data_IF_452351001679
#
_entry.id   IF_452351001679
#
_cell.length_a   1.000
_cell.length_b   1.000
_cell.length_c   1.000
_cell.angle_alpha   90.00
_cell.angle_beta   90.00
_cell.angle_gamma   90.00
#
_symmetry.space_group_name_H-M   'P 1'
#
loop_
_entity.id
_entity.type
_entity.pdbx_description
1 polymer ?
#
# COMPACT_ATOMS: atom_id res chain seq x y z
N UNK A 1 -40.20 28.83 7.44
CA UNK A 1 -39.12 28.60 6.71
C UNK A 1 -37.85 28.44 7.57
N UNK A 2 -37.53 30.17 7.84
CA UNK A 2 -36.32 30.28 8.61
C UNK A 2 -36.69 30.04 9.98
N UNK A 3 -37.68 29.16 10.58
CA UNK A 3 -37.59 28.19 11.89
C UNK A 3 -36.93 26.57 11.44
N UNK A 4 -37.54 26.56 10.19
CA UNK A 4 -36.96 25.04 9.86
C UNK A 4 -35.19 25.19 9.49
N UNK A 5 -34.75 26.17 9.38
CA UNK A 5 -33.30 26.63 8.50
C UNK A 5 -32.46 26.86 10.00
N UNK A 6 -33.14 27.40 11.12
CA UNK A 6 -32.80 27.30 12.21
C UNK A 6 -32.33 26.18 12.81
N UNK A 7 -33.30 25.03 13.04
CA UNK A 7 -33.43 23.86 13.53
C UNK A 7 -32.57 22.83 12.55
N UNK A 8 -32.51 22.92 11.23
CA UNK A 8 -31.46 22.50 10.90
C UNK A 8 -30.27 22.87 11.08
N UNK A 9 -30.02 24.07 11.03
CA UNK A 9 -28.66 24.51 11.11
C UNK A 9 -28.24 24.49 12.72
N UNK A 10 -28.99 24.47 13.97
CA UNK A 10 -28.60 24.10 15.09
C UNK A 10 -28.61 22.46 15.55
N UNK A 11 -29.11 21.72 14.69
CA UNK A 11 -28.97 20.49 14.77
C UNK A 11 -28.27 20.05 14.01
N UNK A 12 -27.52 20.70 12.97
CA UNK A 12 -26.32 20.59 12.12
C UNK A 12 -24.87 20.84 12.94
N UNK A 13 -25.48 21.84 13.64
CA UNK A 13 -24.11 22.44 14.73
C UNK A 13 -23.95 21.51 15.88
N UNK A 14 -24.64 21.38 16.58
CA UNK A 14 -25.12 20.18 17.12
C UNK A 14 -24.14 18.47 17.05
N UNK A 15 -24.92 18.18 15.72
CA UNK A 15 -24.22 17.24 15.66
C UNK A 15 -22.61 17.38 15.04
N UNK A 16 -22.50 18.22 14.39
CA UNK A 16 -20.71 18.79 14.02
C UNK A 16 -20.20 19.04 15.54
N UNK A 17 -20.58 19.75 16.54
CA UNK A 17 -19.67 19.94 17.81
C UNK A 17 -20.06 18.44 18.28
N UNK A 18 -20.51 17.64 18.60
CA UNK A 18 -20.83 16.31 19.02
C UNK A 18 -19.78 15.45 18.26
N UNK A 19 -19.64 15.72 16.84
CA UNK A 19 -19.04 14.80 16.24
C UNK A 19 -17.61 15.24 16.31
N UNK A 20 -17.43 16.61 16.52
CA UNK A 20 -15.45 17.57 16.90
C UNK A 20 -15.30 16.85 18.03
N UNK A 21 -16.02 16.60 19.17
CA UNK A 21 -16.04 15.83 19.72
C UNK A 21 -15.78 14.05 20.12
N UNK A 22 -16.09 14.05 19.25
CA UNK A 22 -15.78 12.23 18.94
C UNK A 22 -14.64 12.37 17.92
N UNK A 23 -14.31 12.95 17.64
CA UNK A 23 -12.50 13.05 16.75
C UNK A 23 -11.49 12.16 17.56
N UNK A 24 -12.21 10.95 17.84
CA UNK A 24 -11.95 9.16 18.11
C UNK A 24 -12.64 9.04 16.68
N UNK A 25 -11.36 9.31 15.99
CA UNK A 25 -11.76 8.29 14.38
C UNK A 25 -12.47 7.36 14.83
N UNK A 26 -13.13 6.69 14.44
CA UNK A 26 -13.88 4.93 14.77
C UNK A 26 -13.36 4.56 15.02
N UNK A 27 -13.41 3.58 16.93
CA UNK A 27 -12.88 3.04 17.26
C UNK A 27 -12.35 2.15 17.27
N UNK A 28 -11.81 1.77 15.90
CA UNK A 28 -11.36 0.66 15.03
C UNK A 28 -10.29 0.95 14.04
N UNK A 29 -10.30 2.48 14.36
CA UNK A 29 -8.85 2.63 13.11
C UNK A 29 -7.29 1.55 13.00
N UNK A 30 -7.42 0.33 12.64
CA UNK A 30 -6.27 -0.38 12.58
C UNK A 30 -5.65 0.03 11.39
N UNK A 31 -4.25 -0.97 11.15
CA UNK A 31 -3.34 -0.73 9.82
C UNK A 31 -2.66 0.72 10.33
N UNK A 32 -2.23 1.21 9.14
CA UNK A 32 -0.68 2.08 8.83
C UNK A 32 -1.71 3.22 7.76
N UNK A 33 -2.48 2.80 7.17
CA UNK A 33 -3.30 4.00 6.10
C UNK A 33 -4.66 4.71 7.01
N UNK A 34 -5.60 3.79 7.83
CA UNK A 34 -6.52 4.51 8.28
C UNK A 34 -6.59 4.81 9.43
N UNK A 35 -5.57 4.88 10.46
CA UNK A 35 -4.80 5.03 11.89
C UNK A 35 -4.43 6.14 12.24
N UNK A 36 -4.76 6.42 13.82
CA UNK A 36 -4.33 8.04 13.72
C UNK A 36 -3.44 7.58 15.35
N UNK A 37 -2.72 8.80 15.65
CA UNK A 37 -2.46 9.12 17.15
C UNK A 37 -1.02 8.32 17.87
N UNK A 38 -1.28 7.96 19.01
CA UNK A 38 0.17 6.92 19.32
C UNK A 38 0.31 5.74 18.51
N UNK A 39 -0.84 4.67 18.45
CA UNK A 39 -1.20 3.84 17.66
C UNK A 39 -0.60 3.77 16.39
N UNK A 40 -0.92 4.66 15.41
CA UNK A 40 -0.35 4.82 14.16
C UNK A 40 1.28 4.62 13.92
N UNK A 41 1.59 5.85 15.46
CA UNK A 41 3.14 5.81 15.61
C UNK A 41 4.09 4.49 15.79
N UNK A 42 3.14 3.63 16.75
CA UNK A 42 3.95 2.16 17.12
C UNK A 42 3.93 1.35 15.36
N UNK A 43 2.40 1.59 15.00
CA UNK A 43 2.47 0.81 14.02
C UNK A 43 3.44 1.48 13.04
N UNK A 44 3.53 2.21 12.56
CA UNK A 44 4.35 2.74 11.58
C UNK A 44 6.08 2.46 11.60
N UNK A 45 6.40 2.91 12.92
CA UNK A 45 7.82 2.77 13.20
C UNK A 45 8.38 1.30 13.35
N UNK A 46 7.28 0.32 13.88
CA UNK A 46 7.40 -1.03 13.45
C UNK A 46 7.23 -1.79 11.90
N UNK A 47 6.53 -0.98 11.42
CA UNK A 47 6.67 -1.46 9.99
C UNK A 47 7.59 -0.99 8.83
N UNK A 48 8.27 0.38 9.00
CA UNK A 48 9.22 1.00 8.72
C UNK A 48 10.63 0.22 9.25
N UNK A 49 10.40 -0.04 10.46
CA UNK A 49 12.03 -0.91 10.47
C UNK A 49 11.78 -2.53 10.20
N UNK A 50 10.90 -2.91 10.47
CA UNK A 50 11.03 -4.33 9.56
C UNK A 50 10.76 -4.38 8.48
N UNK A 51 10.25 -3.44 7.42
CA UNK A 51 10.95 -3.66 6.08
C UNK A 51 12.31 -3.17 5.84
N UNK A 52 12.87 -2.28 6.69
CA UNK A 52 14.25 -1.95 6.20
C UNK A 52 15.02 -3.32 6.79
N UNK A 53 14.57 -4.26 7.80
CA UNK A 53 15.06 -5.16 7.80
C UNK A 53 15.02 -6.59 7.20
N UNK A 54 13.79 -6.41 6.26
CA UNK A 54 13.83 -7.30 5.28
C UNK A 54 14.15 -6.74 3.49
N UNK A 55 14.71 -5.51 4.07
CA UNK A 55 15.40 -5.36 2.49
C UNK A 55 15.46 -4.14 1.95
N UNK A 56 14.28 -3.09 2.31
CA UNK A 56 13.36 -1.81 1.85
C UNK A 56 14.95 -0.99 2.19
N UNK A 57 15.57 -0.59 0.42
CA UNK A 57 16.42 0.24 0.81
C UNK A 57 18.24 -0.14 0.74
N UNK A 58 18.13 -1.63 0.52
CA UNK A 58 19.52 -2.28 1.14
C UNK A 58 19.40 -3.38 -0.18
N UNK A 59 20.94 -3.57 -0.63
CA UNK A 59 21.31 -4.76 -1.75
C UNK A 59 20.45 -5.84 -1.78
N UNK A 60 20.25 -6.43 -0.83
CA UNK A 60 19.47 -8.00 -0.87
C UNK A 60 17.86 -7.69 -1.30
N UNK A 61 17.17 -6.61 -0.85
CA UNK A 61 16.28 -5.87 -2.08
C UNK A 61 16.14 -5.56 -3.43
N UNK A 62 17.54 -5.52 -4.03
CA UNK A 62 17.59 -5.56 -5.31
C UNK A 62 17.86 -6.88 -5.69
N UNK A 63 18.50 -7.39 -5.12
CA UNK A 63 18.77 -9.01 -5.31
C UNK A 63 17.24 -9.97 -5.84
N UNK A 64 16.66 -9.57 -4.55
CA UNK A 64 14.99 -10.43 -5.24
C UNK A 64 14.13 -9.62 -5.83
N UNK A 65 14.27 -8.59 -6.18
CA UNK A 65 13.63 -7.93 -6.91
C UNK A 65 14.24 -8.19 -8.68
N UNK A 66 15.19 -8.53 -8.69
CA UNK A 66 16.24 -8.83 -10.00
C UNK A 66 15.84 -10.33 -10.05
N UNK A 67 15.86 -11.24 -9.12
CA UNK A 67 15.40 -12.66 -9.31
C UNK A 67 14.23 -12.74 -10.05
N UNK A 68 12.75 -11.94 -9.02
CA UNK A 68 11.61 -12.30 -9.59
C UNK A 68 12.00 -11.69 -11.23
N UNK A 69 12.59 -10.42 -11.50
CA UNK A 69 12.54 -9.95 -12.89
C UNK A 69 13.29 -10.59 -13.77
N UNK A 70 14.39 -11.67 -13.67
CA UNK A 70 15.05 -12.46 -14.37
C UNK A 70 14.09 -13.80 -14.53
N UNK A 71 13.43 -14.18 -13.79
CA UNK A 71 12.49 -15.28 -13.99
C UNK A 71 11.20 -14.98 -14.89
N UNK A 72 10.66 -13.76 -14.92
CA UNK A 72 9.67 -13.21 -15.55
C UNK A 72 10.19 -12.67 -17.02
N UNK A 73 11.63 -12.51 -17.22
CA UNK A 73 12.01 -11.98 -18.73
C UNK A 73 12.21 -13.14 -19.18
N UNK A 74 12.74 -14.56 -18.36
CA UNK A 74 13.35 -15.77 -18.88
C UNK A 74 11.63 -16.71 -20.03
N UNK A 75 10.79 -16.26 -19.07
CA UNK A 75 9.31 -16.56 -19.82
C UNK A 75 8.92 -15.63 -21.20
N UNK A 76 9.17 -14.43 -20.98
CA UNK A 76 9.31 -13.31 -21.84
C UNK A 76 10.11 -13.84 -23.19
N UNK A 77 10.81 -14.01 -23.47
CA UNK A 77 12.10 -14.40 -23.86
C UNK A 77 11.51 -15.84 -25.35
N UNK A 78 10.63 -16.52 -24.44
CA UNK A 78 9.75 -17.54 -25.27
C UNK A 78 8.57 -17.28 -26.19
N UNK A 79 8.46 -16.02 -26.04
CA UNK A 79 7.16 -15.78 -27.16
C UNK A 79 7.63 -15.26 -28.00
N UNK A 80 9.02 -14.64 -28.88
CA UNK A 80 9.69 -14.75 -29.80
C UNK A 80 8.93 -13.62 -30.56
N UNK A 81 8.59 -12.08 -29.63
CA UNK A 81 8.25 -11.46 -30.54
C UNK A 81 6.27 -11.45 -30.59
N UNK A 82 5.87 -11.90 -30.17
CA UNK A 82 4.46 -11.94 -29.66
C UNK A 82 3.66 -10.96 -29.34
N UNK A 83 2.61 -10.15 -29.42
CA UNK A 83 2.03 -9.59 -28.58
C UNK A 83 1.89 -9.61 -27.57
N UNK A 84 2.06 -8.98 -26.13
CA UNK A 84 1.41 -9.51 -24.76
C UNK A 84 0.87 -8.40 -24.19
N UNK A 85 0.06 -9.03 -22.98
CA UNK A 85 -0.58 -8.26 -21.87
C UNK A 85 0.61 -7.51 -20.95
N UNK A 86 1.18 -6.49 -21.32
CA UNK A 86 2.31 -6.13 -20.78
C UNK A 86 1.72 -5.92 -19.01
N UNK A 87 0.63 -5.55 -18.69
CA UNK A 87 0.06 -5.31 -17.55
C UNK A 87 -0.04 -6.65 -16.60
N UNK A 88 -0.18 -7.81 -16.88
CA UNK A 88 -0.60 -8.52 -16.18
C UNK A 88 0.70 -9.33 -15.83
N UNK A 89 1.71 -8.90 -16.73
CA UNK A 89 3.55 -9.02 -15.89
C UNK A 89 4.12 -8.34 -15.27
N UNK A 90 3.38 -7.32 -15.23
CA UNK A 90 4.11 -6.34 -13.66
C UNK A 90 3.22 -6.63 -13.03
N UNK A 91 1.94 -6.50 -13.27
CA UNK A 91 1.41 -7.32 -11.94
C UNK A 91 1.94 -8.56 -11.30
N UNK A 92 1.83 -9.61 -12.06
CA UNK A 92 2.44 -10.66 -11.23
C UNK A 92 3.58 -10.72 -10.76
N UNK A 93 4.74 -9.81 -11.07
CA UNK A 93 6.03 -9.57 -10.96
C UNK A 93 5.77 -8.80 -9.80
N UNK A 94 5.40 -7.52 -9.67
CA UNK A 94 5.34 -6.71 -8.42
C UNK A 94 4.60 -7.24 -7.48
N UNK A 95 3.69 -8.10 -7.75
CA UNK A 95 2.90 -9.14 -6.54
C UNK A 95 3.89 -9.93 -5.67
N UNK A 96 4.76 -10.74 -6.56
CA UNK A 96 6.11 -11.97 -5.95
C UNK A 96 6.46 -10.93 -5.41
N UNK A 97 7.16 -9.87 -5.83
CA UNK A 97 8.06 -8.90 -4.75
C UNK A 97 7.72 -8.52 -3.52
N UNK A 98 6.40 -8.09 -3.60
CA UNK A 98 5.88 -7.78 -2.22
C UNK A 98 5.35 -9.22 -1.20
N UNK A 99 5.11 -9.84 -2.12
CA UNK A 99 4.71 -11.05 -1.36
C UNK A 99 5.48 -12.27 -0.71
N UNK A 100 6.92 -11.79 -1.50
CA UNK A 100 8.28 -12.38 -0.45
C UNK A 100 8.55 -11.76 0.23
N UNK A 101 8.47 -10.09 0.91
CA UNK A 101 8.30 -9.12 1.70
C UNK A 101 7.28 -9.73 3.24
N UNK A 102 5.89 -10.01 2.77
CA UNK A 102 4.93 -9.70 3.45
C UNK A 102 4.45 -11.60 4.15
N UNK A 103 5.13 -12.87 3.14
CA UNK A 103 4.84 -14.11 3.64
C UNK A 103 5.80 -14.94 3.03
N UNK A 104 7.30 -14.57 2.47
CA UNK A 104 8.11 -15.15 2.28
C UNK A 104 7.60 -16.22 1.07
N UNK A 105 7.00 -16.10 0.05
CA UNK A 105 6.67 -17.10 -1.07
C UNK A 105 6.31 -15.77 -2.20
N UNK A 106 6.84 -16.22 -3.00
CA UNK A 106 6.24 -15.50 -4.53
C UNK A 106 5.01 -15.95 -5.33
N UNK A 107 4.76 -15.38 -6.26
CA UNK A 107 3.42 -16.19 -7.07
C UNK A 107 4.09 -17.26 -8.57
N UNK A 108 4.15 -18.08 -8.38
CA UNK A 108 4.24 -19.28 -9.76
C UNK A 108 2.88 -19.48 -10.32
N UNK A 109 2.96 -20.14 -11.53
CA UNK A 109 2.28 -20.99 -12.16
C UNK A 109 0.92 -21.11 -11.50
N UNK A 110 1.45 -22.57 -10.42
CA UNK A 110 0.46 -22.96 -9.61
C UNK A 110 -0.50 -22.48 -8.51
N UNK A 111 0.31 -21.06 -8.21
CA UNK A 111 -0.41 -19.98 -7.17
C UNK A 111 -0.61 -18.93 -7.95
N UNK A 112 -0.83 -18.74 -9.40
CA UNK A 112 -0.68 -17.42 -9.63
C UNK A 112 -2.45 -16.73 -9.48
N UNK A 113 -3.28 -18.33 -9.60
CA UNK A 113 -4.64 -18.00 -9.22
C UNK A 113 -4.93 -17.13 -8.41
N UNK A 114 -4.36 -17.57 -6.98
CA UNK A 114 -4.18 -16.50 -5.76
C UNK A 114 -3.90 -15.29 -6.21
N UNK A 115 -3.32 -14.67 -6.67
CA UNK A 115 -3.05 -13.73 -6.69
C UNK A 115 -4.21 -12.82 -7.62
N UNK A 116 -4.43 -13.68 -8.93
CA UNK A 116 -5.88 -12.87 -9.59
C UNK A 116 -7.00 -13.06 -8.96
N UNK A 117 -7.04 -13.56 -7.89
CA UNK A 117 -8.09 -13.63 -6.90
C UNK A 117 -8.15 -12.17 -6.21
N UNK A 118 -7.04 -12.02 -5.23
CA UNK A 118 -6.53 -10.82 -4.62
C UNK A 118 -7.25 -9.44 -5.55
N UNK A 119 -5.87 -9.68 -6.61
CA UNK A 119 -6.38 -8.60 -7.55
C UNK A 119 -7.70 -7.95 -7.87
N UNK A 120 -8.34 -9.25 -8.55
CA UNK A 120 -9.66 -8.84 -8.90
C UNK A 120 -10.49 -8.37 -7.52
N UNK A 121 -10.44 -8.57 -6.63
CA UNK A 121 -10.85 -8.27 -5.39
C UNK A 121 -10.82 -6.70 -4.80
N UNK A 122 -9.33 -6.43 -5.38
CA UNK A 122 -8.75 -5.24 -5.23
C UNK A 122 -9.63 -4.20 -5.98
N UNK A 123 -9.26 -4.61 -7.39
CA UNK A 123 -9.83 -3.86 -8.49
C UNK A 123 -11.53 -3.83 -8.43
N UNK A 124 -12.16 -4.06 -7.61
CA UNK A 124 -13.62 -4.35 -7.16
C UNK A 124 -13.55 -3.43 -6.47
N UNK A 125 -13.14 -3.43 -5.57
CA UNK A 125 -12.35 -2.06 -4.26
C UNK A 125 -12.14 -0.80 -4.70
N UNK A 126 -11.70 -0.74 -6.08
CA UNK A 126 -11.22 0.62 -6.30
C UNK A 126 -12.26 1.41 -7.32
N UNK A 127 -12.90 0.16 -8.23
CA UNK A 127 -13.81 0.54 -8.87
C UNK A 127 -15.33 1.26 -8.22
N UNK A 128 -15.49 0.18 -6.88
CA UNK A 128 -16.12 1.19 -5.93
C UNK A 128 -15.66 1.79 -5.51
N UNK A 129 -14.82 2.80 -4.90
CA UNK A 129 -14.58 3.99 -4.44
C UNK A 129 -15.42 4.95 -5.27
N UNK A 130 -16.46 5.48 -5.55
CA UNK A 130 -17.33 6.70 -5.83
C UNK A 130 -16.40 7.94 -5.22
N UNK A 131 -17.22 9.19 -6.21
CA UNK A 131 -16.93 10.45 -5.30
C UNK A 131 -17.57 11.04 -4.33
N UNK A 132 -18.56 10.39 -4.17
CA UNK A 132 -19.25 10.03 -2.65
C UNK A 132 -18.92 9.83 -1.64
N UNK A 133 -17.95 8.87 -1.71
CA UNK A 133 -17.09 7.83 -0.30
C UNK A 133 -15.93 9.17 -0.17
N UNK A 134 -15.58 9.69 -1.13
CA UNK A 134 -14.44 10.80 -1.45
C UNK A 134 -14.68 11.46 -0.48
N UNK A 135 -16.01 12.31 -1.45
CA UNK A 135 -16.13 14.08 -1.05
C UNK A 135 -17.25 13.77 -0.06
N UNK A 136 -17.90 13.18 0.35
CA UNK A 136 -19.01 13.37 1.81
C UNK A 136 -18.65 13.31 2.99
N UNK A 137 -18.50 13.56 3.90
CA UNK A 137 -17.74 13.95 5.07
C UNK A 137 -18.27 12.41 6.04
N UNK A 138 -17.29 11.11 6.36
CA UNK A 138 -18.17 9.85 7.12
C UNK A 138 -19.15 10.09 8.17
N UNK A 139 -19.37 10.72 8.88
CA UNK A 139 -20.95 11.33 9.81
C UNK A 139 -21.45 11.32 8.53
N UNK A 140 -21.96 12.05 7.18
CA UNK A 140 -22.75 12.69 6.88
C UNK A 140 -23.08 10.83 5.95
N UNK A 141 -22.14 10.06 5.81
CA UNK A 141 -22.38 9.11 5.16
C UNK A 141 -23.24 7.96 6.12
N UNK A 142 -22.87 8.33 7.41
CA UNK A 142 -23.59 7.47 8.35
C UNK A 142 -25.12 7.91 8.97
N UNK A 143 -25.18 8.89 8.67
CA UNK A 143 -26.68 9.68 9.47
C UNK A 143 -27.49 9.79 8.15
N UNK A 144 -27.43 9.81 7.12
CA UNK A 144 -28.30 9.72 5.88
C UNK A 144 -28.91 8.16 5.52
N UNK A 145 -29.50 7.87 5.62
CA UNK A 145 -29.89 6.07 5.32
C UNK A 145 -29.67 5.69 4.06
N UNK A 146 -29.74 6.89 2.67
CA UNK A 146 -29.49 6.80 1.19
C UNK A 146 -27.62 6.68 1.36
N UNK A 147 -27.35 7.43 1.66
CA UNK A 147 -25.91 7.53 2.14
C UNK A 147 -25.43 6.36 2.78
N UNK A 148 -25.95 5.96 3.72
CA UNK A 148 -25.39 4.56 4.77
C UNK A 148 -25.55 3.23 3.75
N UNK A 149 -26.95 2.72 2.81
CA UNK A 149 -26.81 2.26 2.09
C UNK A 149 -25.60 2.06 1.01
N UNK A 150 -25.41 3.66 0.78
CA UNK A 150 -24.29 3.26 -0.30
C UNK A 150 -22.70 3.45 0.67
N UNK A 151 -22.78 3.65 0.99
CA UNK A 151 -21.45 3.45 1.83
C UNK A 151 -21.54 1.69 2.50
N UNK A 152 -22.37 1.30 3.19
CA UNK A 152 -22.40 -0.23 2.96
C UNK A 152 -22.17 -1.04 2.15
N UNK A 153 -22.49 -0.63 0.51
CA UNK A 153 -22.67 -0.86 -0.73
C UNK A 153 -20.95 -0.81 -0.82
N UNK A 154 -20.66 0.03 -1.01
CA UNK A 154 -19.30 0.61 -1.42
C UNK A 154 -17.90 0.11 -0.68
N UNK A 155 -18.18 -0.34 0.78
CA UNK A 155 -17.36 -1.06 1.73
C UNK A 155 -17.20 -2.92 1.51
N UNK A 156 -18.00 -3.11 1.00
CA UNK A 156 -18.79 -4.55 0.76
C UNK A 156 -17.04 -5.16 0.06
N UNK A 157 -16.57 -5.05 -1.31
CA UNK A 157 -15.29 -5.01 -1.47
C UNK A 157 -14.59 -5.21 -0.83
N UNK A 158 -13.79 -4.42 -0.08
CA UNK A 158 -12.79 -4.38 0.87
C UNK A 158 -12.99 -5.47 2.13
N UNK A 159 -14.15 -6.19 2.06
CA UNK A 159 -14.23 -7.52 3.28
C UNK A 159 -13.43 -8.32 2.13
N UNK A 160 -13.48 -8.61 1.01
CA UNK A 160 -13.11 -9.65 0.18
C UNK A 160 -11.69 -9.78 0.10
N UNK A 161 -11.13 -8.67 -0.01
CA UNK A 161 -9.76 -8.47 -0.05
C UNK A 161 -9.38 -8.51 1.72
N UNK A 162 -10.15 -8.21 2.53
CA UNK A 162 -9.30 -8.52 4.14
C UNK A 162 -9.77 -9.90 4.09
N UNK A 163 -10.92 -10.33 4.14
CA UNK A 163 -10.56 -11.94 4.25
C UNK A 163 -9.43 -12.70 3.42
N UNK A 164 -9.20 -12.59 2.27
CA UNK A 164 -8.43 -13.30 1.77
C UNK A 164 -6.94 -13.17 2.58
N UNK A 165 -6.78 -11.62 3.05
CA UNK A 165 -5.44 -11.78 3.86
C UNK A 165 -5.49 -12.46 5.00
N UNK A 166 -6.77 -12.26 5.66
CA UNK A 166 -6.94 -13.02 7.00
C UNK A 166 -6.80 -14.63 6.74
N UNK A 167 -7.21 -15.03 5.61
CA UNK A 167 -6.53 -16.40 5.32
C UNK A 167 -5.49 -17.01 5.39
N UNK A 168 -4.78 -15.99 4.42
CA UNK A 168 -3.27 -16.74 4.60
C UNK A 168 -2.33 -16.13 6.14
N UNK A 169 -2.65 -15.13 6.65
CA UNK A 169 -2.61 -15.02 7.90
C UNK A 169 -2.65 -16.12 9.25
N UNK A 170 -4.15 -16.58 9.11
CA UNK A 170 -4.66 -17.88 9.66
C UNK A 170 -4.14 -18.83 9.68
N UNK A 171 -3.20 -19.51 8.43
CA UNK A 171 -3.09 -20.27 8.01
C UNK A 171 -1.65 -20.26 8.53
N UNK A 172 -0.83 -19.00 8.11
CA UNK A 172 0.35 -19.08 8.57
C UNK A 172 0.80 -18.75 10.25
N UNK A 173 -0.27 -18.40 10.85
CA UNK A 173 0.01 -18.44 12.50
C UNK A 173 -0.81 -19.99 12.82
N UNK A 174 -1.51 -20.78 11.95
CA UNK A 174 -1.45 -22.27 12.24
C UNK A 174 0.08 -23.37 11.96
N UNK A 175 0.62 -22.89 10.79
CA UNK A 175 2.08 -23.28 10.85
C UNK A 175 3.32 -23.10 11.79
N UNK A 176 2.68 -21.95 12.36
CA UNK A 176 3.91 -21.38 13.40
C UNK A 176 3.47 -22.15 14.90
N UNK A 177 2.32 -22.24 15.02
CA UNK A 177 1.85 -23.14 16.23
C UNK A 177 2.08 -24.69 16.35
N UNK A 178 1.75 -25.47 14.91
CA UNK A 178 1.81 -26.95 14.72
C UNK A 178 3.73 -27.04 14.92
N UNK A 179 4.68 -26.07 14.41
CA UNK A 179 5.90 -26.04 14.50
C UNK A 179 6.31 -26.81 13.24
N UNK A 180 5.28 -26.69 12.45
CA UNK A 180 5.81 -26.64 10.67
C UNK A 180 6.46 -25.21 10.31
N UNK A 181 6.39 -24.32 10.39
CA UNK A 181 6.92 -22.99 10.03
C UNK A 181 8.31 -22.31 11.01
N UNK A 182 9.07 -22.79 11.50
CA UNK A 182 10.41 -22.57 12.15
C UNK A 182 10.59 -20.83 12.49
N UNK A 183 10.24 -19.96 13.44
CA UNK A 183 10.67 -18.37 13.35
C UNK A 183 12.02 -18.54 13.71
N UNK A 184 12.43 -17.75 12.52
CA UNK A 184 13.83 -16.58 13.34
C UNK A 184 13.78 -15.76 14.68
N UNK A 185 15.02 -15.63 15.13
CA UNK A 185 14.98 -14.64 15.79
C UNK A 185 14.21 -12.90 15.89
N UNK A 186 14.30 -12.88 14.32
CA UNK A 186 13.64 -11.22 13.96
C UNK A 186 12.44 -12.02 13.43
N UNK A 187 12.30 -13.01 12.57
CA UNK A 187 11.01 -12.88 11.81
C UNK A 187 11.77 -13.57 10.42
N UNK A 188 10.57 -14.32 9.42
CA UNK A 188 11.78 -14.32 7.98
C UNK A 188 10.83 -13.63 7.43
N UNK A 189 9.78 -13.10 7.20
CA UNK A 189 9.18 -11.33 6.55
C UNK A 189 8.09 -11.58 7.45
N UNK A 190 7.21 -9.91 7.11
CA UNK A 190 6.69 -9.12 7.76
C UNK A 190 5.83 -9.95 9.13
N UNK A 191 4.78 -10.77 8.69
CA UNK A 191 3.74 -11.72 8.97
C UNK A 191 4.63 -12.12 10.37
N UNK A 192 5.96 -13.28 10.29
CA UNK A 192 6.44 -13.07 11.40
C UNK A 192 7.11 -12.14 12.55
N UNK A 193 7.59 -11.18 11.84
CA UNK A 193 7.93 -10.39 12.99
C UNK A 193 6.92 -9.74 13.83
N UNK A 194 5.84 -9.63 12.91
CA UNK A 194 4.95 -8.75 13.42
C UNK A 194 3.90 -9.85 14.86
N UNK A 195 3.77 -11.52 14.66
CA UNK A 195 3.66 -12.50 15.09
C UNK A 195 4.44 -12.37 16.57
N UNK A 196 5.60 -12.64 16.37
CA UNK A 196 6.62 -12.21 17.26
C UNK A 196 6.23 -10.24 18.45
N UNK A 197 6.84 -9.87 17.45
CA UNK A 197 6.06 -8.39 18.12
C UNK A 197 4.63 -8.41 19.05
N UNK A 198 3.45 -8.94 18.68
CA UNK A 198 2.45 -9.46 19.17
C UNK A 198 2.44 -9.98 20.75
N UNK A 199 3.72 -11.44 20.41
CA UNK A 199 3.58 -12.00 21.42
C UNK A 199 4.42 -11.70 22.29
N UNK A 200 5.87 -10.58 22.01
CA UNK A 200 6.39 -9.90 23.02
C UNK A 200 5.24 -8.80 24.02
N UNK A 201 4.43 -7.65 23.22
CA UNK A 201 3.32 -7.24 23.59
C UNK A 201 2.44 -7.89 24.61
N UNK A 202 2.08 -8.80 24.09
CA UNK A 202 1.18 -9.75 25.33
C UNK A 202 1.69 -9.96 26.40
N UNK A 203 2.57 -10.11 26.85
CA UNK A 203 3.67 -10.64 28.10
C UNK A 203 3.52 -9.09 28.28
N UNK A 204 4.11 -7.94 28.27
CA UNK A 204 4.69 -6.65 28.12
C UNK A 204 3.81 -5.53 28.86
N UNK A 205 2.39 -5.34 27.81
CA UNK A 205 1.26 -4.27 27.36
C UNK A 205 0.39 -5.36 27.10
N UNK A 206 -0.41 -5.57 28.11
CA UNK A 206 -2.41 -6.12 27.62
C UNK A 206 -3.17 -5.30 26.56
N UNK A 207 -2.81 -3.84 26.92
CA UNK A 207 -3.76 -2.92 26.11
C UNK A 207 -2.92 -2.41 24.70
N UNK A 208 -1.75 -3.03 24.31
CA UNK A 208 -1.25 -2.84 22.97
C UNK A 208 -1.72 -2.87 21.41
N UNK A 209 -1.18 -1.80 21.43
CA UNK A 209 -2.35 -2.17 19.61
C UNK A 209 -2.00 -2.72 18.76
N UNK A 210 -0.92 -4.46 19.30
CA UNK A 210 -0.50 -5.32 18.14
C UNK A 210 -1.05 -6.37 18.30
N UNK A 211 -2.23 -6.44 17.75
CA UNK A 211 -3.45 -7.59 17.47
C UNK A 211 -3.30 -8.45 16.33
N UNK A 212 -4.24 -9.61 16.34
CA UNK A 212 -4.22 -10.39 14.87
C UNK A 212 -4.97 -9.22 13.55
N UNK A 213 -5.74 -8.39 14.20
CA UNK A 213 -6.82 -7.73 13.46
C UNK A 213 -5.72 -6.71 12.71
N UNK A 214 -4.78 -5.97 13.89
CA UNK A 214 -4.17 -4.88 13.69
C UNK A 214 -2.79 -5.45 12.44
N UNK A 215 -2.44 -6.95 12.60
CA UNK A 215 -1.21 -7.58 11.37
C UNK A 215 -2.38 -7.77 9.99
N UNK A 216 -3.69 -8.08 9.73
CA UNK A 216 -4.34 -8.47 8.49
C UNK A 216 -4.01 -6.99 8.24
N UNK A 217 -4.52 -5.86 8.72
CA UNK A 217 -5.00 -4.61 7.76
C UNK A 217 -3.70 -3.88 7.64
N UNK A 218 -2.51 -4.17 8.57
CA UNK A 218 -1.00 -4.05 8.03
C UNK A 218 -0.50 -4.19 7.18
N UNK A 219 -0.78 -5.64 6.52
CA UNK A 219 -0.16 -6.40 5.64
C UNK A 219 -1.36 -6.02 4.41
N UNK A 220 -2.62 -5.79 4.62
CA UNK A 220 -3.59 -5.65 3.79
C UNK A 220 -3.03 -4.40 3.31
N UNK A 221 -2.86 -3.12 3.99
CA UNK A 221 -2.11 -1.81 3.16
C UNK A 221 -1.06 -1.74 2.63
N UNK A 222 0.03 -2.54 3.36
CA UNK A 222 0.95 -2.76 2.43
C UNK A 222 1.31 -3.28 1.14
N UNK A 223 0.19 -4.42 1.36
CA UNK A 223 -0.07 -4.97 -0.30
C UNK A 223 -0.54 -4.07 -1.14
N UNK A 224 -1.62 -3.36 -1.13
CA UNK A 224 -2.25 -2.07 -2.12
C UNK A 224 -1.14 -1.06 -1.94
N UNK A 225 -0.94 -0.80 -1.34
CA UNK A 225 -0.21 0.58 -1.17
C UNK A 225 1.65 0.45 -2.14
N UNK A 226 2.16 -0.96 -2.28
CA UNK A 226 3.02 -1.62 -3.37
C UNK A 226 2.15 -2.02 -4.40
N UNK A 227 1.56 -2.80 -4.70
CA UNK A 227 0.68 -3.17 -6.06
C UNK A 227 0.49 -2.38 -7.14
N UNK A 228 -0.79 -1.88 -6.68
CA UNK A 228 -1.12 -0.57 -7.63
C UNK A 228 -0.43 0.48 -8.21
N UNK A 229 0.36 0.79 -7.44
CA UNK A 229 0.86 2.31 -6.97
C UNK A 229 2.09 1.81 -8.42
N UNK A 230 3.01 0.61 -7.90
CA UNK A 230 4.24 0.12 -8.60
C UNK A 230 3.67 -0.24 -10.30
N UNK A 231 3.16 -1.16 -9.95
CA UNK A 231 2.63 -2.13 -11.51
C UNK A 231 2.17 -0.96 -12.77
N UNK A 232 1.26 0.21 -11.85
CA UNK A 232 0.36 1.49 -12.97
C UNK A 232 1.72 2.25 -13.43
N UNK A 233 2.60 2.28 -12.70
CA UNK A 233 3.92 3.29 -12.69
C UNK A 233 5.07 2.54 -13.65
N UNK A 234 5.10 1.04 -13.67
CA UNK A 234 5.63 0.61 -15.05
C UNK A 234 4.94 0.66 -15.99
N UNK A 235 3.43 -0.02 -15.90
CA UNK A 235 2.79 0.19 -17.59
C UNK A 235 3.11 1.58 -18.13
N UNK A 236 3.27 2.86 -17.21
CA UNK A 236 2.76 4.15 -17.75
C UNK A 236 3.93 4.35 -18.57
N UNK A 237 5.50 4.34 -17.70
CA UNK A 237 6.26 3.59 -18.03
C UNK A 237 6.36 3.28 -19.43
N UNK A 238 6.39 2.06 -19.68
CA UNK A 238 6.35 1.65 -20.71
C UNK A 238 5.88 2.23 -21.55
N UNK A 239 4.62 2.36 -21.53
CA UNK A 239 3.67 3.63 -22.46
C UNK A 239 4.19 4.75 -22.87
N UNK A 240 5.12 5.03 -22.10
CA UNK A 240 5.70 6.21 -22.59
C UNK A 240 7.33 6.24 -23.68
N UNK A 241 7.87 5.21 -22.98
CA UNK A 241 9.16 5.04 -23.81
C UNK A 241 8.52 4.65 -25.22
N UNK A 242 7.12 3.66 -25.84
CA UNK A 242 7.32 3.50 -26.88
C UNK A 242 6.53 4.55 -27.58
N UNK A 243 5.92 5.58 -27.22
CA UNK A 243 5.34 6.63 -27.40
C UNK A 243 6.74 7.87 -28.46
N UNK A 244 7.58 7.43 -26.98
CA UNK A 244 9.06 8.83 -27.15
C UNK A 244 10.14 7.74 -27.95
N UNK A 245 10.21 7.18 -28.80
CA UNK A 245 11.58 6.61 -29.31
C UNK A 245 12.83 7.11 -29.36
N UNK A 246 12.85 8.60 -29.40
CA UNK A 246 14.02 9.22 -29.05
C UNK A 246 14.24 9.51 -27.72
N UNK A 247 13.57 9.42 -26.61
CA UNK A 247 13.57 9.27 -25.10
C UNK A 247 14.16 8.01 -25.17
N UNK A 248 13.49 6.84 -25.42
CA UNK A 248 13.98 5.55 -25.29
C UNK A 248 15.47 5.41 -25.67
N UNK A 249 15.46 6.04 -26.95
CA UNK A 249 17.17 5.49 -27.85
C UNK A 249 18.53 6.00 -26.61
N UNK A 250 18.23 7.70 -26.04
CA UNK A 250 18.42 8.20 -25.27
C UNK A 250 19.04 7.65 -23.94
N UNK A 251 17.94 6.50 -23.24
CA UNK A 251 18.31 5.53 -22.31
C UNK A 251 18.87 4.64 -22.52
N UNK A 252 18.68 4.01 -23.29
CA UNK A 252 19.33 2.88 -23.92
C UNK A 252 20.82 3.02 -24.18
N UNK A 253 21.03 3.95 -24.60
CA UNK A 253 22.47 4.37 -25.15
C UNK A 253 23.23 4.66 -23.62
N UNK A 254 22.87 5.02 -22.68
CA UNK A 254 23.48 5.51 -21.27
C UNK A 254 23.31 4.60 -20.48
N UNK A 255 22.62 3.73 -20.61
CA UNK A 255 22.65 2.19 -19.33
C UNK A 255 23.34 1.53 -20.93
N UNK A 256 23.98 1.02 -21.92
CA UNK A 256 24.28 0.63 -22.66
C UNK A 256 25.89 0.68 -22.49
N UNK A 257 26.27 1.90 -22.54
CA UNK A 257 27.76 2.41 -22.08
C UNK A 257 27.96 2.73 -20.81
N UNK A 258 27.10 2.31 -20.00
CA UNK A 258 27.94 1.83 -18.37
C UNK A 258 27.36 0.72 -17.60
N UNK A 259 26.93 -0.21 -18.91
CA UNK A 259 26.84 -1.45 -18.55
C UNK A 259 27.90 -2.61 -19.23
N UNK A 260 28.60 -1.60 -20.55
CA UNK A 260 29.07 -2.30 -21.27
C UNK A 260 28.39 -3.56 -22.62
N UNK A 261 26.84 -3.46 -22.10
CA UNK A 261 25.81 -4.15 -22.63
C UNK A 261 26.08 -5.67 -22.00
N UNK A 262 26.70 -5.72 -20.80
CA UNK A 262 27.53 -7.00 -20.15
C UNK A 262 26.96 -7.84 -19.06
N UNK A 263 26.34 -6.85 -18.29
CA UNK A 263 25.65 -7.00 -16.75
C UNK A 263 24.38 -5.98 -16.88
N UNK A 264 23.65 -6.90 -15.59
CA UNK A 264 22.68 -6.21 -14.79
C UNK A 264 23.08 -4.76 -14.50
N UNK A 265 21.63 -3.97 -14.43
CA UNK A 265 22.09 -2.45 -13.84
C UNK A 265 21.46 -2.82 -11.73
N UNK A 266 22.77 -2.11 -11.25
CA UNK A 266 22.66 -1.93 -10.23
C UNK A 266 22.07 -0.43 -9.64
N UNK A 267 21.37 -0.85 -8.17
CA UNK A 267 21.01 0.51 -7.16
C UNK A 267 22.61 1.35 -7.91
N UNK A 268 23.77 0.46 -7.58
CA UNK A 268 24.72 1.33 -7.50
C UNK A 268 25.00 2.32 -8.78
N UNK A 269 24.67 2.32 -9.86
CA UNK A 269 24.86 3.09 -10.95
C UNK A 269 23.70 3.82 -10.92
N UNK A 270 22.87 4.14 -10.05
CA UNK A 270 21.94 5.21 -10.10
C UNK A 270 22.45 6.79 -9.91
N UNK A 271 23.51 6.91 -9.35
CA UNK A 271 24.26 8.38 -9.59
C UNK A 271 24.93 8.69 -11.18
N UNK A 272 25.42 7.66 -11.40
CA UNK A 272 26.16 7.20 -13.20
C UNK A 272 25.00 7.22 -14.18
N UNK A 273 23.69 7.64 -13.72
CA UNK A 273 22.65 7.25 -14.84
C UNK A 273 21.80 9.06 -15.14
N UNK A 274 21.89 9.92 -15.29
CA UNK A 274 21.24 11.08 -14.63
C UNK A 274 20.33 11.33 -15.69
N UNK A 275 20.50 11.08 -17.15
CA UNK A 275 19.10 11.02 -17.77
C UNK A 275 18.26 9.75 -17.70
N UNK A 276 18.48 8.86 -17.48
CA UNK A 276 17.17 7.90 -17.22
C UNK A 276 16.87 7.99 -15.65
N UNK A 277 17.38 8.70 -15.03
CA UNK A 277 16.51 9.01 -13.60
C UNK A 277 15.74 10.52 -13.94
N UNK A 278 16.30 10.97 -14.70
CA UNK A 278 15.43 11.95 -15.08
C UNK A 278 13.81 12.05 -15.69
N UNK A 279 13.91 11.06 -16.85
CA UNK A 279 13.13 9.92 -16.97
C UNK A 279 12.15 9.76 -16.28
N UNK A 280 12.22 8.73 -15.27
CA UNK A 280 12.06 8.11 -14.09
C UNK A 280 10.79 9.58 -13.08
N UNK A 281 12.10 10.49 -12.73
CA UNK A 281 11.29 11.27 -12.20
C UNK A 281 10.24 12.51 -13.05
N UNK A 282 10.45 12.70 -14.18
CA UNK A 282 9.72 13.94 -14.91
C UNK A 282 8.27 12.91 -15.11
N UNK A 283 8.09 11.52 -14.91
CA UNK A 283 7.06 10.73 -15.05
C UNK A 283 5.89 10.79 -13.14
N UNK A 284 7.07 10.98 -11.92
CA UNK A 284 6.58 11.16 -11.15
C UNK A 284 5.73 12.57 -10.81
N UNK A 285 6.03 13.41 -11.91
CA UNK A 285 5.39 14.79 -11.69
C UNK A 285 4.33 14.92 -12.65
N UNK A 286 4.01 14.38 -13.67
CA UNK A 286 2.99 14.57 -14.77
C UNK A 286 1.68 13.70 -14.41
N UNK A 287 2.19 11.98 -13.23
CA UNK A 287 1.06 11.51 -12.59
C UNK A 287 0.41 11.52 -11.57
N UNK A 288 -1.06 12.20 -11.66
CA UNK A 288 -1.38 12.83 -10.26
C UNK A 288 -1.56 12.12 -9.54
N UNK A 289 -1.10 10.80 -9.38
CA UNK A 289 -1.27 9.49 -8.36
C UNK A 289 -0.54 9.37 -7.64
N UNK A 290 0.70 10.19 -7.90
CA UNK A 290 1.92 9.77 -6.94
C UNK A 290 2.07 11.56 -6.19
N UNK A 291 0.71 12.34 -5.94
CA UNK A 291 0.34 13.65 -5.10
C UNK A 291 -0.15 13.07 -4.05
N UNK A 292 -0.62 11.80 -2.98
CA UNK A 292 -1.03 11.56 -2.22
C UNK A 292 -0.64 12.08 -1.06
N UNK A 293 -0.46 13.60 -0.80
CA UNK A 293 -0.04 13.79 -0.01
C UNK A 293 -0.96 13.41 1.75
N UNK A 294 -0.15 12.52 2.32
CA UNK A 294 -1.22 11.92 3.30
C UNK A 294 -1.68 13.09 4.07
N UNK A 295 -2.87 13.50 4.30
CA UNK A 295 -3.46 14.31 4.94
C UNK A 295 -2.59 14.54 6.20
N UNK A 296 -1.46 15.60 6.65
CA UNK A 296 -1.13 15.55 7.78
C UNK A 296 -1.47 16.49 9.06
N UNK A 297 -2.47 15.68 10.06
CA UNK A 297 -2.96 16.32 11.09
C UNK A 297 -1.95 17.29 11.68
N UNK A 298 -2.01 18.16 12.28
CA UNK A 298 -0.86 19.22 12.87
C UNK A 298 -1.05 18.80 13.96
N UNK A 299 -0.08 18.43 14.57
CA UNK A 299 -0.11 17.80 16.16
C UNK A 299 0.09 18.79 16.79
N UNK A 300 0.75 20.27 16.67
CA UNK A 300 1.17 21.49 17.32
C UNK A 300 0.05 22.47 16.86
N UNK A 301 -0.10 23.51 17.65
CA UNK A 301 -0.95 24.65 16.78
C UNK A 301 -0.18 25.43 15.92
N UNK A 302 -0.43 25.28 14.98
CA UNK A 302 0.67 26.09 13.65
C UNK A 302 -0.06 27.42 13.91
N UNK A 303 0.66 28.28 13.97
CA UNK A 303 0.11 29.95 13.78
C UNK A 303 0.85 30.30 12.42
N UNK A 304 -0.37 29.76 11.08
CA UNK A 304 -0.08 30.58 10.26
C UNK A 304 -0.58 32.34 10.56
N UNK A 305 -0.08 33.05 9.40
CA UNK A 305 -0.69 34.22 9.81
C UNK A 305 -2.22 34.33 9.80
N UNK A 306 -2.50 35.08 11.12
CA UNK A 306 -3.54 35.07 11.17
C UNK A 306 -4.80 34.67 11.70
N UNK A 307 -4.57 33.37 12.02
CA UNK A 307 -5.49 32.32 12.30
C UNK A 307 -4.77 30.92 12.98
N UNK A 308 -4.95 30.66 14.05
CA UNK A 308 -4.42 29.37 15.44
C UNK A 308 -5.17 28.63 14.37
N UNK A 309 -4.83 27.48 14.01
CA UNK A 309 -4.99 26.50 14.02
C UNK A 309 -5.32 25.32 15.48
N UNK A 310 -6.52 25.00 15.73
CA UNK A 310 -6.05 24.19 17.27
C UNK A 310 -6.09 22.82 17.22
N UNK A 311 -5.07 22.13 17.74
CA UNK A 311 -4.39 21.26 17.96
C UNK A 311 -5.81 20.18 17.74
N UNK A 312 -5.44 19.05 17.20
CA UNK A 312 -6.17 18.07 16.84
C UNK A 312 -6.33 16.91 18.31
N UNK A 313 -7.23 16.90 19.59
CA UNK A 313 -7.46 16.09 20.43
C UNK A 313 -7.72 14.75 19.71
#
# INVERSE_FOLDING_TARGET
MLIIVLIVSVVFYLAFRKWRQRQELPPDGHGLIGSNGEYWQEQRRFALHTLRNFGLGRNFMEERIMDEFELKFKELDKLNGEPIPVHDHFDILVGSVINRMLFSYRFDEKNAEEFYGLKREVDKSLESLSLVFTTIPYFMQRMIPYLRKIYETQTKPFWGVKNFIARQVEERLQEIQDGRHPLGDEGEDFCDAYYLEMMKQQKENPKSGFNKESLIVSILDLWIAGQETTSLTLCWALIYLLNNPHVEEKVRKELQELTDGNRDLSLTDKPKTPYFNAVIMVRKIDFPFMKFESSGNAKTSLNFEHEPFPPSN
#
